data_IF_465417597796
#
_entry.id   IF_465417597796
#
_cell.length_a   1.000
_cell.length_b   1.000
_cell.length_c   1.000
_cell.angle_alpha   90.00
_cell.angle_beta   90.00
_cell.angle_gamma   90.00
#
_symmetry.space_group_name_H-M   'P 1'
#
loop_
_entity.id
_entity.type
_entity.pdbx_description
1 polymer ?
#
# COMPACT_ATOMS: atom_id res chain seq x y z
N UNK A 1 -17.89 -11.07 19.34
CA UNK A 1 -16.83 -11.26 17.81
C UNK A 1 -15.95 -11.03 17.94
N UNK A 2 -14.85 -12.05 18.02
CA UNK A 2 -13.50 -11.42 18.40
C UNK A 2 -13.16 -10.11 17.40
N UNK A 3 -12.42 -8.95 17.76
CA UNK A 3 -11.60 -8.30 16.40
C UNK A 3 -10.58 -9.14 15.78
N UNK A 4 -10.63 -9.59 14.89
CA UNK A 4 -9.90 -9.98 13.87
C UNK A 4 -8.86 -8.88 13.58
N UNK A 5 -7.76 -7.98 14.44
CA UNK A 5 -6.62 -7.78 13.90
C UNK A 5 -6.54 -8.49 13.09
N UNK A 6 -6.54 -8.12 12.14
CA UNK A 6 -6.03 -9.51 10.28
C UNK A 6 -4.59 -8.94 10.74
N UNK A 7 -4.26 -9.74 11.34
CA UNK A 7 -2.42 -9.88 10.98
C UNK A 7 -2.17 -9.81 9.27
N UNK A 8 -1.75 -8.54 8.85
CA UNK A 8 -1.59 -8.65 7.55
C UNK A 8 -0.78 -9.18 7.43
N UNK A 9 -0.91 -10.61 6.74
CA UNK A 9 0.24 -11.67 7.02
C UNK A 9 1.56 -11.43 6.16
N UNK A 10 2.34 -11.34 6.93
CA UNK A 10 3.81 -11.37 5.48
C UNK A 10 3.77 -11.54 4.25
N UNK A 11 2.52 -12.75 4.20
CA UNK A 11 2.37 -13.03 2.71
C UNK A 11 1.47 -11.98 1.67
N UNK A 12 0.74 -11.79 2.84
CA UNK A 12 -0.28 -10.43 2.24
C UNK A 12 0.34 -9.31 2.01
N UNK A 13 1.70 -8.77 3.08
CA UNK A 13 2.40 -7.94 2.52
C UNK A 13 2.97 -7.62 0.98
N UNK A 14 3.75 -9.12 0.96
CA UNK A 14 4.76 -9.51 0.11
C UNK A 14 4.10 -9.25 -1.20
N UNK A 15 2.86 -9.59 -1.37
CA UNK A 15 1.56 -10.25 -2.15
C UNK A 15 1.36 -8.61 -2.62
N UNK A 16 1.00 -7.59 -1.61
CA UNK A 16 0.73 -6.05 -2.40
C UNK A 16 1.97 -5.47 -2.79
N UNK A 17 2.98 -5.56 -1.82
CA UNK A 17 4.66 -4.60 -2.15
C UNK A 17 4.51 -5.30 -3.84
N UNK A 18 4.59 -6.76 -4.12
CA UNK A 18 5.19 -6.82 -5.43
C UNK A 18 4.25 -6.30 -6.38
N UNK A 19 2.26 -6.12 -5.81
CA UNK A 19 1.63 -5.66 -7.53
C UNK A 19 2.03 -4.09 -7.43
N UNK A 20 2.21 -3.33 -5.80
CA UNK A 20 2.67 -2.02 -6.45
C UNK A 20 4.04 -1.69 -6.74
N UNK A 21 5.22 -2.68 -6.65
CA UNK A 21 6.39 -2.45 -7.11
C UNK A 21 6.43 -2.26 -8.77
N UNK A 22 5.47 -3.66 -9.39
CA UNK A 22 5.18 -3.45 -10.79
C UNK A 22 4.32 -2.46 -11.16
N UNK A 23 3.11 -1.98 -10.39
CA UNK A 23 2.53 -0.42 -11.23
C UNK A 23 3.80 0.79 -10.77
N UNK A 24 4.65 0.84 -9.92
CA UNK A 24 5.54 1.97 -10.00
C UNK A 24 6.10 1.94 -10.95
N UNK A 25 7.02 0.71 -10.93
CA UNK A 25 8.03 0.42 -12.30
C UNK A 25 7.35 0.60 -13.71
N UNK A 26 6.02 0.32 -13.84
CA UNK A 26 5.17 0.35 -15.00
C UNK A 26 4.95 2.21 -15.12
N UNK A 27 4.84 2.86 -14.49
CA UNK A 27 4.40 4.47 -13.99
C UNK A 27 5.77 5.23 -13.82
N UNK A 28 6.94 4.68 -13.99
CA UNK A 28 8.32 5.06 -13.27
C UNK A 28 8.52 6.29 -14.20
N UNK A 29 7.82 6.66 -15.37
CA UNK A 29 8.28 8.01 -16.27
C UNK A 29 7.60 8.97 -15.32
N UNK A 30 6.48 9.09 -14.56
CA UNK A 30 5.76 10.02 -13.73
C UNK A 30 6.51 10.23 -12.43
N UNK A 31 7.16 9.28 -12.25
CA UNK A 31 7.90 9.46 -11.10
C UNK A 31 9.97 9.35 -10.70
N UNK A 32 9.93 10.45 -11.78
CA UNK A 32 10.86 10.42 -12.21
C UNK A 32 11.84 11.08 -10.81
N UNK A 33 12.64 10.58 -10.43
CA UNK A 33 13.49 11.20 -8.97
C UNK A 33 12.86 10.28 -7.65
N UNK A 34 12.25 9.05 -8.14
CA UNK A 34 11.64 8.59 -6.27
C UNK A 34 12.23 7.35 -7.16
N UNK A 35 12.74 6.75 -5.64
CA UNK A 35 12.84 5.23 -5.88
C UNK A 35 12.16 4.05 -5.54
N UNK A 36 11.93 3.13 -5.89
CA UNK A 36 11.33 2.10 -4.87
C UNK A 36 11.68 1.77 -3.78
N UNK A 37 12.79 1.31 -3.41
CA UNK A 37 13.04 1.11 -1.71
C UNK A 37 13.05 2.17 -0.84
N UNK A 38 13.21 3.33 -1.46
CA UNK A 38 12.43 4.78 -0.43
C UNK A 38 11.48 4.59 -0.13
N UNK A 39 10.00 4.37 -1.08
CA UNK A 39 8.83 3.79 -0.93
C UNK A 39 8.74 2.82 0.03
N UNK A 40 9.01 1.50 -0.23
CA UNK A 40 8.78 0.29 0.34
C UNK A 40 9.13 0.65 1.61
N UNK A 41 10.26 0.93 1.81
CA UNK A 41 10.60 1.08 3.61
C UNK A 41 9.69 2.01 4.47
N UNK A 42 9.09 3.27 3.61
CA UNK A 42 7.49 3.69 4.56
C UNK A 42 6.38 3.63 4.68
N UNK A 43 6.38 2.03 3.40
CA UNK A 43 5.00 1.64 3.28
C UNK A 43 5.11 0.61 4.15
N UNK A 44 6.80 -0.36 4.85
CA UNK A 44 6.40 -1.00 5.75
C UNK A 44 6.49 -0.41 6.90
N UNK A 45 7.24 0.76 7.14
CA UNK A 45 7.49 1.39 8.48
C UNK A 45 6.24 1.85 8.66
N UNK A 46 4.75 2.35 8.08
CA UNK A 46 3.91 2.60 7.99
C UNK A 46 2.63 1.79 7.80
N UNK A 47 2.60 0.60 8.61
CA UNK A 47 1.05 -0.37 8.14
C UNK A 47 0.17 -0.05 7.72
N UNK A 48 -0.36 1.36 8.42
CA UNK A 48 -2.00 2.06 8.72
C UNK A 48 -2.05 2.29 6.78
N UNK A 49 -0.75 3.17 6.20
CA UNK A 49 -0.79 3.47 4.94
C UNK A 49 -0.75 2.19 4.02
N UNK A 50 0.14 1.00 4.27
CA UNK A 50 -0.10 -0.19 3.70
C UNK A 50 -1.17 -0.88 4.01
N UNK A 51 -2.25 -0.93 4.45
CA UNK A 51 -3.41 -1.12 4.55
C UNK A 51 -4.58 -0.51 3.62
N UNK A 52 -4.15 0.76 4.23
CA UNK A 52 -5.20 1.74 2.76
C UNK A 52 -4.70 1.06 1.49
N UNK A 53 -3.75 1.02 0.98
CA UNK A 53 -3.35 0.53 -0.05
C UNK A 53 -3.77 -0.94 -0.66
N UNK A 54 -3.85 -1.31 -0.04
CA UNK A 54 -4.46 -2.97 0.46
C UNK A 54 -5.93 -2.76 -0.22
N UNK A 55 -6.36 -2.13 0.66
CA UNK A 55 -8.00 -1.67 0.34
C UNK A 55 -8.37 -0.85 -1.06
N UNK A 56 -7.31 0.16 -1.57
CA UNK A 56 -8.11 0.66 -2.55
C UNK A 56 -7.26 -0.54 -3.85
N UNK A 57 -6.35 -1.22 -3.45
CA UNK A 57 -5.55 -2.48 -4.56
C UNK A 57 -7.28 -3.53 -5.26
N UNK A 58 -7.56 -3.40 -3.36
CA UNK A 58 -8.70 -4.68 -3.53
C UNK A 58 -10.40 -4.15 -4.07
N UNK A 59 -10.36 -2.98 -3.94
CA UNK A 59 -11.30 -2.19 -4.26
C UNK A 59 -11.55 -1.66 -5.45
N UNK A 60 -10.56 -1.66 -6.05
CA UNK A 60 -10.03 -1.04 -7.49
C UNK A 60 -10.23 0.54 -7.97
N UNK A 61 -10.09 0.97 -6.67
CA UNK A 61 -9.39 2.38 -6.47
C UNK A 61 -10.67 3.40 -5.63
N UNK A 62 -11.52 2.96 -4.64
CA UNK A 62 -12.42 3.72 -4.25
C UNK A 62 -12.26 3.70 -3.18
N UNK A 63 -11.25 4.08 -2.23
CA UNK A 63 -11.31 4.26 -0.64
C UNK A 63 -11.89 5.34 -0.38
N UNK A 64 -13.47 5.13 0.48
CA UNK A 64 -14.12 5.93 0.58
C UNK A 64 -12.86 6.50 2.01
N UNK A 65 -11.97 7.15 1.20
CA UNK A 65 -11.17 8.33 2.39
C UNK A 65 -12.09 9.45 3.00
N UNK A 66 -13.23 9.07 3.94
CA UNK A 66 -13.63 9.98 4.55
C UNK A 66 -12.81 10.39 5.48
N UNK A 67 -11.74 11.70 4.77
CA UNK A 67 -10.67 12.75 5.94
C UNK A 67 -10.14 12.39 6.55
N UNK A 68 -8.87 12.35 6.66
CA UNK A 68 -7.65 12.53 7.43
C UNK A 68 -7.13 14.33 7.31
N UNK A 69 -7.73 14.91 7.66
CA UNK A 69 -7.33 16.68 8.28
C UNK A 69 -7.26 16.80 9.74
N UNK A 70 -5.23 16.70 9.66
CA UNK A 70 -5.09 17.70 11.09
C UNK A 70 -3.16 16.93 10.46
#
# INVERSE_FOLDING_TARGET
MGKKNQEFSSAQCEKLLKTLKNRFEKNMNRHQGLEWNNIQSKLEANREKLWSLHEMERTGGEPDVVGYDK
#
